data_IF_936740204471
#
_entry.id   IF_936740204471
#
_cell.length_a   1.000
_cell.length_b   1.000
_cell.length_c   1.000
_cell.angle_alpha   90.00
_cell.angle_beta   90.00
_cell.angle_gamma   90.00
#
_symmetry.space_group_name_H-M   'P 1'
#
loop_
_entity.id
_entity.type
_entity.pdbx_description
1 polymer ?
#
# COMPACT_ATOMS: atom_id res chain seq x y z
N UNK A 1 -6.56 -7.57 27.20
CA UNK A 1 -6.14 -7.36 25.97
C UNK A 1 -6.72 -7.36 24.61
N UNK A 2 -7.40 -6.22 24.17
CA UNK A 2 -8.11 -6.80 23.25
C UNK A 2 -7.04 -7.44 21.64
N UNK A 3 -7.36 -8.49 21.23
CA UNK A 3 -6.94 -8.91 20.09
C UNK A 3 -7.05 -8.24 19.03
N UNK A 4 -6.27 -7.90 18.34
CA UNK A 4 -6.33 -7.33 16.90
C UNK A 4 -7.09 -8.25 16.14
N UNK A 5 -8.70 -8.29 16.06
CA UNK A 5 -9.10 -9.32 15.15
C UNK A 5 -8.90 -8.83 13.62
N UNK A 6 -8.17 -8.96 12.84
CA UNK A 6 -7.85 -9.09 11.72
C UNK A 6 -8.99 -9.04 10.46
N UNK A 7 -9.78 -7.85 10.52
CA UNK A 7 -11.00 -7.93 10.06
C UNK A 7 -11.33 -8.35 8.19
N UNK A 8 -10.08 -8.91 8.05
CA UNK A 8 -9.83 -9.54 6.58
C UNK A 8 -10.15 -11.36 6.74
N UNK A 9 -10.80 -11.70 5.52
CA UNK A 9 -10.69 -12.64 5.22
C UNK A 9 -9.10 -13.27 4.86
N UNK A 10 -9.41 -14.51 5.20
CA UNK A 10 -7.76 -15.49 4.75
C UNK A 10 -7.05 -14.66 3.29
N UNK A 11 -8.01 -14.74 2.72
CA UNK A 11 -7.42 -14.75 1.14
C UNK A 11 -7.06 -13.03 1.09
N UNK A 12 -7.44 -11.95 2.01
CA UNK A 12 -7.65 -11.14 1.57
C UNK A 12 -6.17 -10.67 2.68
N UNK A 13 -6.01 -11.61 3.80
CA UNK A 13 -4.73 -11.45 4.87
C UNK A 13 -3.68 -11.55 3.90
N UNK A 14 -3.32 -13.33 3.01
CA UNK A 14 -2.47 -13.32 2.38
C UNK A 14 -2.47 -12.35 1.02
N UNK A 15 -2.96 -11.64 0.50
CA UNK A 15 -2.64 -10.93 -0.28
C UNK A 15 -2.27 -9.45 0.33
N UNK A 16 -2.68 -9.14 1.29
CA UNK A 16 -1.54 -8.07 2.09
C UNK A 16 -0.84 -8.47 2.49
N UNK A 17 -0.60 -9.34 3.18
CA UNK A 17 1.09 -10.08 3.59
C UNK A 17 2.25 -9.76 2.83
N UNK A 18 1.82 -10.83 1.55
CA UNK A 18 3.06 -11.20 0.42
C UNK A 18 2.61 -9.74 -0.91
N UNK A 19 1.65 -8.66 -0.56
CA UNK A 19 1.72 -8.03 -1.84
C UNK A 19 1.03 -8.01 -2.96
N UNK A 20 0.48 -9.51 -3.00
CA UNK A 20 -0.09 -9.83 -4.33
C UNK A 20 -1.90 -9.05 -4.53
N UNK A 21 -2.47 -8.96 -5.83
CA UNK A 21 -3.40 -8.84 -6.51
C UNK A 21 -4.58 -10.19 -6.47
N UNK A 22 -5.84 -9.07 -6.31
CA UNK A 22 -6.37 -10.94 -6.60
C UNK A 22 -6.38 -11.46 -8.01
N UNK A 23 -5.94 -10.83 -9.01
CA UNK A 23 -5.50 -11.90 -10.04
C UNK A 23 -4.29 -12.92 -9.84
N UNK A 24 -3.45 -11.81 -9.37
CA UNK A 24 -2.27 -12.83 -8.96
C UNK A 24 -2.55 -14.27 -7.97
N UNK A 25 -3.39 -13.77 -6.69
CA UNK A 25 -3.79 -15.03 -5.75
C UNK A 25 -4.78 -15.81 -7.08
N UNK A 26 -5.63 -15.38 -7.60
CA UNK A 26 -7.04 -16.12 -8.69
C UNK A 26 -6.18 -16.93 -9.71
N UNK A 27 -4.85 -16.53 -9.98
CA UNK A 27 -4.05 -17.48 -10.40
C UNK A 27 -2.92 -18.64 -9.72
N UNK A 28 -2.85 -18.31 -8.66
CA UNK A 28 -2.42 -19.54 -8.05
C UNK A 28 -3.13 -20.22 -7.57
N UNK A 29 -4.57 -19.94 -7.07
CA UNK A 29 -5.27 -20.82 -6.93
C UNK A 29 -6.66 -21.70 -7.50
N UNK A 30 -6.12 -21.51 -9.50
CA UNK A 30 -6.48 -21.78 -10.63
C UNK A 30 -7.80 -21.46 -10.71
N UNK A 31 -8.25 -20.13 -9.90
CA UNK A 31 -10.18 -19.78 -10.12
C UNK A 31 -9.83 -18.14 -10.82
N UNK A 32 -10.92 -17.95 -10.99
CA UNK A 32 -10.85 -16.67 -11.48
C UNK A 32 -10.95 -15.25 -10.46
N UNK A 33 -10.22 -14.01 -10.81
CA UNK A 33 -10.32 -12.97 -9.93
C UNK A 33 -11.79 -12.73 -9.13
N UNK A 34 -12.97 -13.00 -9.88
CA UNK A 34 -14.11 -12.36 -9.25
C UNK A 34 -14.56 -13.42 -8.37
N UNK A 35 -14.05 -14.80 -8.18
CA UNK A 35 -14.61 -15.81 -7.63
C UNK A 35 -13.18 -15.33 -6.03
N UNK A 36 -12.07 -15.04 -6.40
CA UNK A 36 -11.33 -14.20 -4.86
C UNK A 36 -12.28 -13.22 -4.15
N UNK A 37 -12.39 -12.19 -5.35
CA UNK A 37 -13.19 -11.56 -4.34
C UNK A 37 -14.55 -11.96 -3.46
N UNK A 38 -15.27 -13.06 -4.37
CA UNK A 38 -16.44 -13.56 -3.56
C UNK A 38 -15.87 -13.82 -2.27
N UNK A 39 -15.32 -14.47 -2.43
CA UNK A 39 -14.11 -15.24 -1.08
C UNK A 39 -13.86 -14.71 -0.04
N UNK A 40 -13.06 -13.66 -0.68
CA UNK A 40 -12.65 -12.20 0.23
C UNK A 40 -13.86 -11.10 0.94
N UNK A 41 -15.46 -11.42 0.52
CA UNK A 41 -16.20 -10.94 0.75
C UNK A 41 -17.30 -11.98 1.62
N UNK A 42 -16.91 -13.43 1.68
CA UNK A 42 -17.49 -14.47 2.70
C UNK A 42 -18.80 -14.70 1.75
N UNK A 43 -18.99 -13.93 0.29
CA UNK A 43 -20.25 -14.77 -0.19
C UNK A 43 -20.11 -16.12 -1.38
N UNK A 44 -18.82 -16.57 -0.86
CA UNK A 44 -18.63 -17.83 -1.87
C UNK A 44 -17.26 -18.55 -0.80
N UNK A 45 -17.61 -20.24 -0.54
CA UNK A 45 -16.44 -20.23 0.37
C UNK A 45 -15.47 -20.93 -1.13
N UNK A 46 -14.07 -21.37 -0.58
CA UNK A 46 -13.68 -22.00 -1.44
C UNK A 46 -13.36 -23.36 -1.70
N UNK A 47 -13.36 -23.84 -3.03
CA UNK A 47 -13.18 -25.24 -3.17
C UNK A 47 -11.86 -25.85 -2.54
N UNK A 48 -12.46 -27.23 -2.28
CA UNK A 48 -11.21 -28.16 -1.45
C UNK A 48 -9.39 -27.69 -2.13
N UNK A 49 -9.03 -28.10 -3.19
CA UNK A 49 -8.21 -27.67 -4.21
C UNK A 49 -7.73 -25.87 -3.70
N UNK A 50 -8.67 -25.19 -3.91
CA UNK A 50 -8.04 -23.69 -3.52
C UNK A 50 -7.83 -23.22 -2.17
N UNK A 51 -8.41 -24.14 -1.02
CA UNK A 51 -8.55 -23.65 0.82
C UNK A 51 -6.96 -25.01 0.85
N UNK A 52 -7.06 -25.59 0.22
CA UNK A 52 -5.59 -26.99 0.27
C UNK A 52 -4.37 -26.00 -0.10
N UNK A 53 -4.39 -25.19 -1.21
CA UNK A 53 -3.14 -23.76 -1.36
C UNK A 53 -3.69 -22.61 -0.75
N UNK A 54 -4.14 -22.25 -0.10
CA UNK A 54 -4.86 -20.81 0.99
C UNK A 54 -4.13 -21.34 2.12
N UNK A 55 -4.64 -22.42 2.41
CA UNK A 55 -3.84 -23.17 3.95
C UNK A 55 -2.45 -23.21 3.91
N UNK A 56 -1.74 -23.61 2.79
CA UNK A 56 -0.24 -23.32 2.29
C UNK A 56 0.55 -21.69 3.01
N UNK A 57 -0.46 -21.05 2.07
CA UNK A 57 0.02 -19.38 2.23
C UNK A 57 -0.14 -19.04 3.64
N UNK A 58 -0.98 -19.28 3.78
CA UNK A 58 -1.68 -19.24 5.80
C UNK A 58 -0.89 -19.79 6.45
N UNK A 59 -0.32 -20.52 6.41
CA UNK A 59 1.11 -21.12 7.34
C UNK A 59 2.46 -20.01 7.54
N UNK A 60 2.18 -19.05 6.29
CA UNK A 60 3.65 -18.21 6.21
C UNK A 60 3.21 -16.79 6.70
N UNK A 61 1.83 -16.54 6.85
CA UNK A 61 1.35 -15.04 7.90
C UNK A 61 2.13 -15.03 9.10
N UNK A 62 2.19 -14.04 9.43
CA UNK A 62 2.88 -13.91 10.71
C UNK A 62 2.14 -14.41 11.59
N UNK A 63 2.34 -14.60 13.00
CA UNK A 63 1.56 -14.89 14.46
C UNK A 63 0.16 -13.42 14.11
N UNK A 64 -0.84 -13.80 15.12
CA UNK A 64 -1.50 -15.51 15.62
C UNK A 64 -1.97 -16.03 14.37
N UNK A 65 -1.80 -15.45 13.14
CA UNK A 65 -2.60 -16.40 11.85
C UNK A 65 -1.59 -17.65 11.13
N UNK A 66 -0.05 -17.40 11.28
CA UNK A 66 0.81 -18.41 10.87
C UNK A 66 2.05 -18.27 11.75
N UNK A 67 3.23 -18.81 11.37
CA UNK A 67 4.38 -18.58 11.53
C UNK A 67 5.50 -18.33 11.16
N UNK A 68 4.87 -17.61 9.81
CA UNK A 68 5.78 -17.27 9.13
C UNK A 68 6.63 -15.58 9.76
N UNK A 69 7.88 -14.88 8.74
CA UNK A 69 8.28 -13.76 9.17
C UNK A 69 7.75 -12.79 8.56
N UNK A 70 6.87 -11.01 9.54
CA UNK A 70 6.70 -10.48 9.55
C UNK A 70 7.08 -9.59 8.03
N UNK A 71 6.09 -9.01 6.98
CA UNK A 71 6.62 -8.72 5.84
C UNK A 71 7.06 -7.20 6.58
N UNK A 72 8.05 -6.96 5.78
CA UNK A 72 8.88 -5.20 5.77
C UNK A 72 7.69 -4.22 5.92
N UNK A 73 7.92 -3.19 7.18
CA UNK A 73 7.24 -1.99 7.19
C UNK A 73 7.45 -1.27 6.64
N UNK A 74 7.59 -0.68 5.44
CA UNK A 74 8.31 0.54 4.83
C UNK A 74 7.34 1.96 5.72
N UNK A 75 7.97 2.62 6.62
CA UNK A 75 7.75 3.72 7.19
C UNK A 75 8.58 4.82 6.13
N UNK A 76 7.37 5.45 5.45
CA UNK A 76 7.89 7.00 5.21
C UNK A 76 6.85 7.35 5.70
N UNK A 77 8.14 8.43 6.61
CA UNK A 77 7.67 9.29 7.86
C UNK A 77 7.81 11.00 6.31
N UNK A 78 6.71 11.49 6.39
CA UNK A 78 7.20 12.74 5.44
C UNK A 78 8.06 13.49 6.46
N UNK A 79 8.58 14.12 6.08
CA UNK A 79 9.18 14.86 7.07
C UNK A 79 8.68 16.30 7.36
N UNK A 80 9.08 16.52 8.90
CA UNK A 80 8.23 17.92 9.56
C UNK A 80 7.98 19.19 8.52
N UNK A 81 6.65 19.14 8.13
CA UNK A 81 6.60 20.88 7.64
C UNK A 81 5.99 21.91 8.64
N UNK A 82 7.15 23.12 8.04
CA UNK A 82 6.86 24.23 8.68
C UNK A 82 5.55 24.55 8.53
N UNK A 83 5.12 24.79 10.41
CA UNK A 83 3.92 25.60 10.21
C UNK A 83 3.20 26.62 9.75
N UNK A 84 4.13 27.68 9.43
CA UNK A 84 3.30 29.13 8.72
C UNK A 84 5.18 29.37 7.97
N UNK A 85 4.81 29.91 6.39
CA UNK A 85 5.46 30.48 6.05
C UNK A 85 5.64 31.75 6.44
N UNK A 86 5.25 32.23 7.03
CA UNK A 86 5.45 33.93 7.43
C UNK A 86 4.77 33.85 9.13
N UNK A 87 5.90 34.37 10.34
CA UNK A 87 5.32 34.50 11.45
C UNK A 87 4.37 35.97 11.85
N UNK A 88 3.96 36.00 12.96
CA UNK A 88 3.17 36.95 13.05
C UNK A 88 4.14 38.75 12.79
N UNK A 89 5.26 38.75 12.58
CA UNK A 89 6.18 40.14 12.76
C UNK A 89 6.19 40.51 11.43
N UNK A 90 5.28 39.31 10.20
CA UNK A 90 5.56 40.37 8.68
C UNK A 90 4.89 41.62 8.88
N UNK A 91 5.34 42.70 8.41
CA UNK A 91 4.79 44.02 8.36
C UNK A 91 3.58 44.06 6.93
N UNK A 92 2.65 43.72 7.40
CA UNK A 92 1.37 43.34 6.45
C UNK A 92 0.55 44.79 6.36
N UNK A 93 0.13 45.22 4.89
CA UNK A 93 -0.58 46.33 5.10
C UNK A 93 -2.09 46.03 5.47
N UNK A 94 -2.38 47.35 6.53
CA UNK A 94 -3.71 47.27 7.07
C UNK A 94 -4.80 47.20 5.94
N UNK A 95 -5.77 46.55 6.34
CA UNK A 95 -7.23 46.39 5.29
C UNK A 95 -6.94 45.51 4.63
N UNK A 96 -6.66 44.13 5.11
CA UNK A 96 -6.86 42.64 4.17
C UNK A 96 -8.22 42.75 4.02
N UNK A 97 -8.03 42.13 2.33
CA UNK A 97 -9.61 41.36 2.24
C UNK A 97 -9.77 40.24 1.93
N UNK A 98 -10.98 39.90 3.47
CA UNK A 98 -11.24 38.27 3.95
C UNK A 98 -11.42 37.20 2.75
N UNK A 99 -12.27 37.92 1.68
CA UNK A 99 -12.67 36.98 0.89
C UNK A 99 -11.69 36.52 -0.21
N UNK A 100 -11.05 37.25 -1.04
CA UNK A 100 -10.08 36.27 -1.45
C UNK A 100 -9.11 35.25 -1.06
N UNK A 101 -9.07 35.72 0.55
CA UNK A 101 -8.04 34.79 0.91
C UNK A 101 -8.61 33.62 1.01
N UNK A 102 -10.09 33.62 1.79
CA UNK A 102 -10.91 32.63 2.06
C UNK A 102 -11.17 31.77 0.56
N UNK A 103 -10.98 32.07 -0.41
CA UNK A 103 -11.16 31.72 -1.88
C UNK A 103 -9.93 31.15 -1.99
N UNK A 104 -8.60 31.89 -2.03
CA UNK A 104 -7.24 31.05 -1.96
C UNK A 104 -7.30 30.24 -0.55
N UNK A 105 -8.20 29.97 0.62
CA UNK A 105 -7.82 28.80 1.38
C UNK A 105 -8.77 27.63 0.71
N UNK A 106 -9.64 28.16 -0.04
CA UNK A 106 -10.57 26.61 -0.67
C UNK A 106 -9.59 26.02 -1.69
N UNK A 107 -8.86 26.62 -2.33
CA UNK A 107 -7.91 26.62 -3.48
C UNK A 107 -6.74 25.27 -3.23
N UNK A 108 -6.24 25.64 -1.94
CA UNK A 108 -5.06 25.06 -1.07
C UNK A 108 -5.66 23.74 -0.96
N UNK A 109 -7.13 23.85 0.19
CA UNK A 109 -7.45 22.45 0.19
C UNK A 109 -7.79 21.84 -0.46
N UNK A 110 -8.11 21.76 -1.93
CA UNK A 110 -8.66 20.87 -3.13
C UNK A 110 -6.99 20.26 -3.52
N UNK A 111 -6.38 21.21 -3.62
CA UNK A 111 -5.28 20.85 -4.19
C UNK A 111 -4.45 19.61 -2.98
N UNK A 112 -4.51 20.01 -1.57
CA UNK A 112 -3.99 19.11 -0.44
C UNK A 112 -4.85 17.81 -1.01
N UNK A 113 -6.31 17.97 -0.89
CA UNK A 113 -6.75 16.87 -1.07
C UNK A 113 -6.09 15.53 -2.39
N UNK A 114 -6.11 16.22 -3.68
CA UNK A 114 -5.41 15.96 -4.77
C UNK A 114 -3.95 15.41 -4.47
N UNK A 115 -2.98 16.09 -3.93
CA UNK A 115 -1.57 15.79 -4.10
C UNK A 115 -1.40 14.52 -3.07
N UNK A 116 -2.26 14.52 -1.97
CA UNK A 116 -2.66 13.58 -0.82
C UNK A 116 -3.23 12.07 -1.25
N UNK A 117 -3.64 11.93 -2.37
CA UNK A 117 -4.60 11.05 -3.33
C UNK A 117 -3.19 10.33 -3.85
N UNK A 118 -2.46 11.39 -4.54
CA UNK A 118 -1.81 11.21 -5.64
C UNK A 118 -0.20 10.24 -4.72
N UNK A 119 -0.28 10.76 -3.50
CA UNK A 119 1.14 10.43 -2.69
C UNK A 119 0.46 8.76 -1.62
N UNK A 120 -0.73 8.58 -1.94
CA UNK A 120 -1.21 7.27 -1.15
C UNK A 120 -0.96 6.41 -2.31
N UNK A 121 -1.34 6.89 -3.69
CA UNK A 121 -1.00 6.01 -4.53
C UNK A 121 0.05 5.49 -5.05
N UNK A 122 1.34 6.17 -5.10
CA UNK A 122 2.54 6.09 -5.30
C UNK A 122 3.09 5.33 -4.26
N UNK A 123 2.68 5.63 -2.92
CA UNK A 123 3.17 5.08 -1.67
C UNK A 123 2.52 3.42 -1.64
N UNK A 124 1.31 3.58 -2.10
CA UNK A 124 0.80 2.32 -1.71
C UNK A 124 1.46 0.74 -3.12
N UNK A 125 1.81 1.66 -4.28
CA UNK A 125 2.86 0.85 -5.29
C UNK A 125 3.66 0.53 -4.92
N UNK A 126 4.91 1.67 -4.37
CA UNK A 126 5.81 1.12 -3.70
C UNK A 126 5.81 0.33 -2.96
N UNK A 127 5.35 0.26 -1.81
CA UNK A 127 4.94 -0.93 -0.59
C UNK A 127 4.23 -1.85 -1.02
N UNK A 128 3.32 -2.30 -2.35
CA UNK A 128 3.32 -3.50 -2.55
C UNK A 128 4.48 -3.95 -3.51
N UNK A 129 5.20 -3.40 -4.39
CA UNK A 129 6.00 -4.13 -4.89
C UNK A 129 7.59 -4.46 -4.30
N UNK A 130 7.49 -3.68 -3.00
CA UNK A 130 8.64 -3.65 -2.17
C UNK A 130 8.65 -5.29 -1.14
N UNK A 131 7.06 -5.36 -1.03
CA UNK A 131 6.35 -6.72 -0.25
C UNK A 131 6.37 -7.60 -1.19
N UNK A 132 6.18 -7.83 -2.67
CA UNK A 132 6.50 -9.10 -3.33
C UNK A 132 7.87 -9.06 -3.18
N UNK A 133 8.69 -8.20 -3.48
CA UNK A 133 10.15 -8.44 -3.72
C UNK A 133 10.72 -9.27 -2.92
N UNK A 134 10.71 -8.98 -1.29
CA UNK A 134 10.84 -9.69 -0.77
C UNK A 134 9.85 -11.21 -0.32
N UNK A 135 8.60 -11.08 -0.83
CA UNK A 135 7.81 -12.27 -0.80
C UNK A 135 7.96 -13.31 -1.41
N UNK A 136 8.76 -13.06 -2.51
CA UNK A 136 9.05 -14.16 -3.85
C UNK A 136 10.42 -14.66 -3.00
N UNK A 137 11.46 -14.72 -2.73
CA UNK A 137 12.25 -15.72 -2.22
C UNK A 137 11.84 -16.48 -1.27
N UNK A 138 10.63 -15.94 -0.50
CA UNK A 138 9.95 -16.59 0.82
C UNK A 138 8.70 -17.47 0.51
N UNK A 139 7.70 -17.13 -0.31
CA UNK A 139 7.40 -18.38 -1.47
C UNK A 139 7.98 -19.06 -2.00
N UNK A 140 9.02 -19.08 -2.20
CA UNK A 140 10.27 -19.76 -3.64
C UNK A 140 10.79 -21.00 -2.58
N UNK A 141 11.05 -20.57 -1.37
CA UNK A 141 11.73 -21.29 -0.55
C UNK A 141 10.64 -22.74 0.37
N UNK A 142 9.22 -21.84 0.57
CA UNK A 142 8.13 -22.50 1.49
C UNK A 142 7.14 -23.49 0.24
N UNK A 143 6.85 -22.90 -0.99
CA UNK A 143 6.93 -23.92 -2.15
C UNK A 143 7.20 -25.17 -3.17
N UNK A 144 8.43 -24.52 -2.83
CA UNK A 144 9.54 -26.27 -2.69
C UNK A 144 8.96 -27.10 -2.56
N UNK A 145 8.45 -28.12 -3.14
CA UNK A 145 8.24 -29.26 -2.49
C UNK A 145 9.31 -30.07 -1.46
N UNK A 146 8.99 -30.56 -0.70
CA UNK A 146 9.70 -31.38 0.82
C UNK A 146 9.31 -32.54 0.06
N UNK A 147 10.13 -33.74 -0.09
CA UNK A 147 10.32 -35.00 -0.48
C UNK A 147 9.22 -35.95 0.58
N UNK A 148 8.97 -35.33 1.41
CA UNK A 148 8.12 -35.91 2.56
C UNK A 148 6.36 -35.51 1.99
N UNK A 149 6.61 -34.38 0.70
CA UNK A 149 4.94 -34.20 0.88
C UNK A 149 4.40 -35.03 -0.19
N UNK A 150 3.27 -35.56 0.13
CA UNK A 150 2.65 -35.82 -1.22
C UNK A 150 1.94 -35.33 -2.07
N UNK A 151 1.76 -34.34 -2.22
CA UNK A 151 1.96 -33.15 -3.45
C UNK A 151 3.07 -32.95 -4.40
N UNK A 152 4.41 -33.43 -3.58
CA UNK A 152 5.68 -33.47 -4.26
C UNK A 152 5.25 -34.73 -5.51
N UNK A 153 4.17 -35.71 -5.26
CA UNK A 153 4.28 -36.40 -6.30
C UNK A 153 3.35 -36.02 -7.32
N UNK A 154 2.95 -34.78 -7.61
CA UNK A 154 1.71 -34.31 -8.83
C UNK A 154 2.82 -33.14 -9.70
N UNK A 155 3.54 -34.22 -10.66
CA UNK A 155 4.14 -32.86 -11.18
C UNK A 155 3.64 -31.69 -11.87
N UNK A 156 2.25 -32.07 -12.22
CA UNK A 156 1.14 -30.94 -12.22
C UNK A 156 1.57 -29.87 -11.82
N UNK A 157 1.29 -30.49 -10.33
CA UNK A 157 1.30 -29.18 -9.37
C UNK A 157 2.47 -28.40 -9.28
N UNK A 158 3.69 -29.27 -9.41
CA UNK A 158 4.98 -28.17 -9.52
C UNK A 158 5.01 -27.30 -10.65
N UNK A 159 4.63 -27.72 -11.57
CA UNK A 159 4.67 -26.98 -12.93
C UNK A 159 3.95 -25.86 -12.62
N UNK A 160 2.97 -25.89 -12.05
CA UNK A 160 1.70 -24.93 -11.90
C UNK A 160 2.34 -23.74 -10.99
N UNK A 161 3.01 -24.58 -10.04
CA UNK A 161 3.29 -23.59 -8.83
C UNK A 161 4.73 -22.51 -9.26
N UNK A 162 5.55 -23.15 -10.22
CA UNK A 162 6.92 -23.07 -11.15
C UNK A 162 6.35 -21.90 -12.04
N UNK A 163 5.42 -22.13 -13.11
CA UNK A 163 4.83 -21.19 -13.78
C UNK A 163 4.39 -20.25 -12.50
N UNK A 164 3.92 -20.09 -12.02
CA UNK A 164 3.15 -18.92 -10.84
C UNK A 164 3.90 -17.84 -10.58
N UNK A 165 5.05 -18.39 -9.47
CA UNK A 165 6.56 -17.86 -9.16
C UNK A 165 7.42 -16.78 -10.20
N UNK A 166 7.74 -17.96 -11.54
CA UNK A 166 8.02 -17.24 -12.94
C UNK A 166 7.12 -15.98 -13.52
N UNK A 167 6.29 -16.05 -13.36
CA UNK A 167 5.04 -14.42 -13.19
C UNK A 167 4.67 -14.28 -12.41
N UNK A 168 5.01 -14.50 -11.13
CA UNK A 168 5.04 -13.10 -10.35
C UNK A 168 6.31 -12.59 -10.21
N UNK A 169 7.36 -13.25 -10.84
CA UNK A 169 8.95 -12.71 -10.72
C UNK A 169 8.95 -11.91 -12.14
N UNK A 170 8.41 -11.89 -13.09
CA UNK A 170 8.00 -11.41 -14.38
C UNK A 170 7.09 -9.78 -14.28
N UNK A 171 5.96 -10.07 -13.68
CA UNK A 171 5.54 -8.88 -13.06
C UNK A 171 6.53 -7.83 -12.33
N UNK A 172 7.41 -7.71 -11.72
CA UNK A 172 8.25 -7.20 -10.53
C UNK A 172 8.53 -6.16 -11.58
N UNK A 173 8.79 -5.04 -11.08
CA UNK A 173 9.93 -3.83 -11.98
C UNK A 173 10.96 -4.49 -11.83
N UNK A 174 12.18 -3.68 -12.30
CA UNK A 174 13.61 -3.87 -11.94
C UNK A 174 13.75 -2.82 -10.29
N UNK A 175 15.00 -3.25 -9.69
CA UNK A 175 14.78 -2.85 -8.10
C UNK A 175 15.74 -1.70 -8.40
N UNK A 176 15.62 -0.39 -8.21
CA UNK A 176 14.69 -0.06 -6.80
C UNK A 176 12.88 -0.14 -7.81
N UNK A 177 11.88 -0.01 -6.69
CA UNK A 177 10.66 -0.35 -6.90
C UNK A 177 10.34 0.75 -7.97
N UNK A 178 10.76 1.86 -7.49
CA UNK A 178 10.64 2.99 -7.86
C UNK A 178 12.01 3.69 -9.03
N UNK A 179 11.82 3.71 -10.60
CA UNK A 179 12.62 4.27 -11.50
C UNK A 179 13.03 5.53 -10.61
N UNK A 180 14.46 6.29 -10.88
CA UNK A 180 14.94 6.66 -10.11
C UNK A 180 14.07 8.17 -10.48
N UNK A 181 13.10 8.78 -11.50
CA UNK A 181 12.44 9.23 -11.91
C UNK A 181 11.71 9.83 -11.12
N UNK A 182 10.87 8.20 -10.70
CA UNK A 182 9.63 8.26 -9.57
C UNK A 182 9.76 8.23 -8.01
N UNK A 183 11.08 8.01 -7.41
CA UNK A 183 11.54 8.27 -6.46
C UNK A 183 11.58 9.90 -6.45
N UNK A 184 12.18 10.43 -7.20
CA UNK A 184 12.24 11.87 -7.63
C UNK A 184 11.11 12.89 -7.68
N UNK A 185 9.74 11.86 -8.34
CA UNK A 185 8.55 12.86 -8.21
C UNK A 185 7.86 12.54 -6.66
N UNK A 186 7.87 11.26 -6.18
CA UNK A 186 7.76 10.97 -4.43
C UNK A 186 8.19 12.20 -3.95
N UNK A 187 9.66 12.87 -4.15
CA UNK A 187 10.35 13.54 -3.30
C UNK A 187 9.68 15.19 -3.87
N UNK A 188 9.26 15.32 -4.48
CA UNK A 188 8.77 16.75 -5.57
C UNK A 188 7.61 16.57 -4.93
N UNK A 189 6.45 16.02 -4.70
CA UNK A 189 5.20 15.34 -4.61
C UNK A 189 5.07 15.82 -2.94
N UNK A 190 5.61 15.31 -2.32
CA UNK A 190 6.08 15.61 -1.04
C UNK A 190 6.30 17.30 -0.26
N UNK A 191 7.53 17.76 -1.02
CA UNK A 191 7.83 19.20 -1.42
C UNK A 191 6.77 19.73 -0.99
N UNK A 192 5.96 19.88 -2.49
CA UNK A 192 4.34 20.31 -2.85
C UNK A 192 3.63 20.40 -1.37
N UNK A 193 3.18 19.20 -1.06
CA UNK A 193 2.25 19.07 -0.16
C UNK A 193 2.91 20.01 1.27
N UNK A 194 4.23 19.95 1.50
CA UNK A 194 4.33 20.58 2.25
C UNK A 194 4.42 22.04 2.35
N UNK A 195 4.55 22.57 0.96
CA UNK A 195 4.52 24.02 0.82
C UNK A 195 3.09 24.20 0.75
N UNK A 196 2.30 23.93 0.65
CA UNK A 196 0.60 23.92 0.59
C UNK A 196 0.01 24.04 1.93
N UNK A 197 0.63 23.26 2.79
CA UNK A 197 0.43 23.32 4.20
C UNK A 197 0.50 24.26 4.89
N UNK A 198 1.90 24.78 4.12
CA UNK A 198 2.63 25.97 5.41
C UNK A 198 1.99 27.37 4.68
N UNK A 199 1.52 27.52 3.36
CA UNK A 199 0.62 28.59 3.02
C UNK A 199 -0.82 28.39 3.62
N UNK A 200 -1.59 27.39 3.52
CA UNK A 200 -2.74 27.51 4.31
C UNK A 200 -3.06 27.32 5.67
N UNK A 201 -2.31 27.24 6.53
CA UNK A 201 -1.65 27.57 8.22
C UNK A 201 -1.18 29.42 7.97
N UNK A 202 -0.71 30.11 6.85
CA UNK A 202 -0.47 31.29 6.54
C UNK A 202 -1.23 32.22 6.40
N UNK A 203 -2.77 31.56 5.41
CA UNK A 203 -4.14 31.85 5.23
C UNK A 203 -5.00 31.93 5.97
N UNK A 204 -4.69 30.98 7.15
CA UNK A 204 -5.67 30.94 8.49
C UNK A 204 -5.17 31.80 9.49
N UNK A 205 -3.82 32.88 9.65
CA UNK A 205 -3.37 33.48 10.48
C UNK A 205 -3.71 35.17 9.81
N UNK A 206 -3.56 35.06 8.24
CA UNK A 206 -4.10 36.51 7.82
C UNK A 206 -5.94 36.31 7.83
N UNK A 207 -6.47 35.48 7.91
CA UNK A 207 -7.76 35.79 7.91
C UNK A 207 -8.14 36.07 9.18
N UNK A 208 -7.70 35.78 10.49
CA UNK A 208 -7.61 36.36 12.15
C UNK A 208 -7.52 38.10 12.01
N UNK A 209 -6.19 38.00 11.53
CA UNK A 209 -5.69 39.57 11.21
C UNK A 209 -7.03 40.49 10.49
N UNK A 210 -7.69 39.65 9.67
CA UNK A 210 -8.45 40.51 9.05
C UNK A 210 -9.85 40.95 9.38
N UNK A 211 -9.80 40.12 10.55
CA UNK A 211 -11.18 39.96 11.10
C UNK A 211 -11.16 41.14 12.35
N UNK A 212 -9.73 41.74 12.92
CA UNK A 212 -9.84 42.70 13.60
C UNK A 212 -10.02 43.69 12.94
#
# INVERSE_FOLDING_TARGET
MPKPVSSLSPEAAIRAHFGLTQEELARYLGVSRGQVGHQETGRRPASAKAALRLTRLGRLLPPPEGFGPPAPTSTYAPPPVPAALFGAELPLPAGLAASPIRQRQRQCARRLALLRRDLHVLTSRTTGYERRRWALPVLETALTPHPADPAAAEHAEQAHLRRWLDELAATLPPAPALRPDADTALALLVVRLAALEAEAATLVHLLARAAT
#
